data_IF_221288893359
#
_entry.id   IF_221288893359
#
_cell.length_a   1.000
_cell.length_b   1.000
_cell.length_c   1.000
_cell.angle_alpha   90.00
_cell.angle_beta   90.00
_cell.angle_gamma   90.00
#
_symmetry.space_group_name_H-M   'P 1'
#
loop_
_entity.id
_entity.type
_entity.pdbx_description
1 polymer ?
#
# COMPACT_ATOMS: atom_id res chain seq x y z
N UNK A 1 -96.06 -16.68 -9.05
CA UNK A 1 -95.29 -15.57 -8.80
C UNK A 1 -95.01 -16.07 -7.09
N UNK A 2 -93.30 -16.22 -6.78
CA UNK A 2 -92.70 -15.40 -8.24
C UNK A 2 -91.36 -15.93 -6.68
N UNK A 3 -89.78 -15.72 -7.57
CA UNK A 3 -88.36 -16.02 -6.99
C UNK A 3 -88.13 -15.36 -5.52
N UNK A 4 -87.20 -15.57 -4.90
CA UNK A 4 -85.64 -16.14 -5.48
C UNK A 4 -84.47 -15.97 -4.44
N UNK A 5 -83.84 -17.21 -3.59
CA UNK A 5 -82.70 -17.49 -3.81
C UNK A 5 -82.03 -16.51 -3.10
N UNK A 6 -80.50 -17.35 -1.92
CA UNK A 6 -79.47 -17.11 -1.91
C UNK A 6 -79.19 -16.90 -0.47
N UNK A 7 -78.41 -18.15 0.19
CA UNK A 7 -77.11 -18.22 -0.06
C UNK A 7 -76.61 -17.05 0.52
N UNK A 8 -75.32 -17.65 1.48
CA UNK A 8 -74.26 -16.69 1.53
C UNK A 8 -74.39 -16.08 2.97
N UNK A 9 -73.90 -16.56 3.97
CA UNK A 9 -72.83 -15.37 4.43
C UNK A 9 -72.71 -15.53 6.30
N UNK A 10 -72.46 -16.51 6.54
CA UNK A 10 -72.09 -17.08 7.68
C UNK A 10 -70.50 -17.63 7.50
N UNK A 11 -69.77 -17.86 6.69
CA UNK A 11 -68.85 -18.12 6.50
C UNK A 11 -67.27 -17.33 6.59
N UNK A 12 -67.85 -15.88 6.39
CA UNK A 12 -66.51 -14.99 6.77
C UNK A 12 -66.22 -13.93 7.55
N UNK A 13 -66.89 -14.52 8.37
CA UNK A 13 -66.38 -13.62 10.23
C UNK A 13 -66.03 -14.42 11.30
N UNK A 14 -65.43 -15.72 11.06
CA UNK A 14 -64.57 -16.29 11.93
C UNK A 14 -62.98 -16.59 11.21
N UNK A 15 -62.43 -15.55 10.52
CA UNK A 15 -61.04 -16.04 10.16
C UNK A 15 -60.42 -14.62 10.54
N UNK A 16 -61.33 -13.83 11.60
CA UNK A 16 -60.44 -12.33 12.09
C UNK A 16 -60.04 -12.65 13.89
N UNK A 17 -60.50 -13.50 14.40
CA UNK A 17 -60.00 -13.82 16.08
C UNK A 17 -58.94 -14.58 15.92
N UNK A 18 -57.91 -14.53 15.16
CA UNK A 18 -56.45 -15.66 15.35
C UNK A 18 -55.23 -14.58 14.90
N UNK A 19 -56.12 -13.21 14.25
CA UNK A 19 -55.34 -11.79 13.42
C UNK A 19 -54.31 -11.44 14.33
N UNK A 20 -54.54 -10.82 15.13
CA UNK A 20 -53.72 -10.36 16.43
C UNK A 20 -52.33 -10.70 17.17
N UNK A 21 -52.27 -12.15 17.82
CA UNK A 21 -51.56 -12.97 18.36
C UNK A 21 -50.62 -12.71 17.21
N UNK A 22 -51.19 -13.46 15.39
CA UNK A 22 -50.02 -13.55 14.66
C UNK A 22 -49.56 -12.57 14.50
N UNK A 23 -49.68 -10.91 13.93
CA UNK A 23 -49.26 -9.84 14.09
C UNK A 23 -48.41 -9.39 14.43
N UNK A 24 -48.64 -9.70 16.50
CA UNK A 24 -47.64 -9.69 17.17
C UNK A 24 -46.40 -10.29 17.15
N UNK A 25 -46.66 -11.70 16.92
CA UNK A 25 -45.68 -12.55 16.60
C UNK A 25 -44.64 -11.88 15.53
N UNK A 26 -45.25 -11.97 14.33
CA UNK A 26 -44.42 -10.77 13.11
C UNK A 26 -43.51 -9.79 13.39
N UNK A 27 -44.35 -8.71 14.47
CA UNK A 27 -43.65 -7.48 14.58
C UNK A 27 -42.68 -8.04 15.48
N UNK A 28 -42.85 -9.00 16.38
CA UNK A 28 -41.32 -9.59 17.48
C UNK A 28 -40.74 -9.82 16.75
N UNK A 29 -40.74 -10.96 15.58
CA UNK A 29 -39.76 -11.04 14.68
C UNK A 29 -39.08 -10.44 13.78
N UNK A 30 -39.49 -9.36 13.46
CA UNK A 30 -39.20 -8.40 12.33
C UNK A 30 -38.20 -7.39 13.26
N UNK A 31 -39.05 -7.04 14.36
CA UNK A 31 -37.97 -6.25 15.45
C UNK A 31 -36.86 -6.91 15.76
N UNK A 32 -36.84 -7.98 16.34
CA UNK A 32 -35.67 -9.50 16.52
C UNK A 32 -34.73 -8.92 15.35
N UNK A 33 -34.91 -10.03 14.26
CA UNK A 33 -34.09 -9.19 12.92
C UNK A 33 -33.60 -7.60 12.59
N UNK A 34 -34.40 -7.15 13.05
CA UNK A 34 -34.01 -5.64 12.76
C UNK A 34 -32.46 -4.90 13.78
N UNK A 35 -32.73 -5.68 15.25
CA UNK A 35 -31.77 -5.38 16.38
C UNK A 35 -30.85 -6.14 15.85
N UNK A 36 -30.72 -7.49 15.32
CA UNK A 36 -29.92 -8.39 15.10
C UNK A 36 -28.97 -7.72 13.64
N UNK A 37 -29.34 -7.34 12.66
CA UNK A 37 -28.83 -6.65 11.83
C UNK A 37 -28.30 -5.10 11.94
N UNK A 38 -29.12 -4.37 12.88
CA UNK A 38 -28.52 -3.51 13.64
C UNK A 38 -27.06 -3.38 14.52
N UNK A 39 -26.86 -4.27 15.20
CA UNK A 39 -26.04 -4.89 15.89
C UNK A 39 -24.80 -5.00 15.30
N UNK A 40 -25.50 -5.74 13.95
CA UNK A 40 -23.92 -6.58 13.38
C UNK A 40 -23.29 -5.38 12.20
N UNK A 41 -24.27 -4.80 11.53
CA UNK A 41 -23.85 -3.41 11.08
C UNK A 41 -23.09 -2.71 12.34
N UNK A 42 -23.26 -2.67 12.98
CA UNK A 42 -22.30 -0.94 14.25
C UNK A 42 -21.01 -2.04 14.67
N UNK A 43 -21.09 -3.25 14.64
CA UNK A 43 -20.00 -4.36 14.91
C UNK A 43 -18.88 -4.32 13.39
N UNK A 44 -19.10 -4.37 12.23
CA UNK A 44 -18.77 -4.11 11.04
C UNK A 44 -18.03 -2.94 10.65
N UNK A 45 -18.71 -1.87 11.16
CA UNK A 45 -18.44 -0.33 11.06
C UNK A 45 -17.30 -0.26 12.18
N UNK A 46 -16.95 -0.37 12.92
CA UNK A 46 -15.87 -0.19 14.06
C UNK A 46 -14.68 -1.27 13.54
N UNK A 47 -15.36 -2.36 13.10
CA UNK A 47 -14.29 -3.26 12.38
C UNK A 47 -13.33 -2.71 10.49
N UNK A 48 -14.57 -2.26 9.95
CA UNK A 48 -13.76 -1.17 8.93
C UNK A 48 -13.04 -0.31 9.02
N UNK A 49 -13.52 0.74 10.45
CA UNK A 49 -12.72 2.06 10.65
C UNK A 49 -11.05 1.37 11.12
N UNK A 50 -10.72 0.00 11.83
CA UNK A 50 -9.73 -0.33 12.89
C UNK A 50 -8.90 -1.08 11.26
N UNK A 51 -9.31 -1.39 10.23
CA UNK A 51 -8.68 -1.76 9.10
C UNK A 51 -8.36 -0.28 8.05
N UNK A 52 -8.76 0.15 8.18
CA UNK A 52 -8.76 1.76 7.42
C UNK A 52 -7.18 2.50 8.48
N UNK A 53 -7.52 2.66 9.50
CA UNK A 53 -6.15 3.19 10.67
C UNK A 53 -5.43 2.24 10.45
N UNK A 54 -5.26 0.83 10.51
CA UNK A 54 -4.21 -0.19 10.30
C UNK A 54 -3.18 -0.08 8.62
N UNK A 55 -3.99 0.47 7.56
CA UNK A 55 -3.43 0.92 6.28
C UNK A 55 -3.07 2.06 6.52
N UNK A 56 -3.38 3.14 6.76
CA UNK A 56 -2.87 4.65 7.49
C UNK A 56 -1.53 4.36 8.22
N UNK A 57 -1.83 3.76 9.28
CA UNK A 57 -0.82 3.73 9.97
C UNK A 57 0.48 2.76 9.20
N UNK A 58 0.19 1.56 8.49
CA UNK A 58 1.79 1.23 7.94
C UNK A 58 1.80 2.39 6.38
N UNK A 59 1.08 2.71 5.98
CA UNK A 59 1.15 4.03 5.03
C UNK A 59 2.67 5.11 5.96
N UNK A 60 2.06 5.57 7.20
CA UNK A 60 3.15 6.68 8.18
C UNK A 60 4.53 5.96 8.20
N UNK A 61 4.54 4.24 8.34
CA UNK A 61 5.59 3.77 8.30
C UNK A 61 6.63 3.78 7.33
N UNK A 62 6.06 3.38 6.03
CA UNK A 62 6.74 3.81 4.77
C UNK A 62 7.36 4.96 4.29
N UNK A 63 6.57 5.99 5.16
CA UNK A 63 6.78 7.63 4.63
C UNK A 63 8.55 7.73 5.66
N UNK A 64 8.05 7.30 6.97
CA UNK A 64 9.33 7.66 7.98
C UNK A 64 10.38 6.69 7.33
N UNK A 65 10.27 5.52 6.58
CA UNK A 65 11.41 4.97 6.32
C UNK A 65 11.86 5.48 4.91
N UNK A 66 10.91 6.35 4.33
CA UNK A 66 11.58 7.25 2.80
C UNK A 66 12.32 8.51 3.84
N UNK A 67 11.30 9.09 4.77
CA UNK A 67 11.93 10.15 5.41
C UNK A 67 13.31 10.22 5.67
N UNK A 68 13.55 8.87 6.28
CA UNK A 68 15.18 8.12 6.83
C UNK A 68 16.23 7.80 5.72
N UNK A 69 15.45 7.68 4.79
CA UNK A 69 16.46 7.47 3.66
C UNK A 69 16.95 8.73 3.54
N UNK A 70 16.22 9.67 3.41
CA UNK A 70 17.01 11.16 2.71
C UNK A 70 17.78 11.95 3.80
N UNK A 71 17.22 11.72 4.94
CA UNK A 71 18.15 12.06 6.46
C UNK A 71 19.60 11.74 5.85
N UNK A 72 19.71 10.24 6.25
CA UNK A 72 20.92 9.11 6.23
C UNK A 72 21.64 9.97 5.44
N UNK A 73 21.38 10.05 4.06
CA UNK A 73 22.00 10.59 2.71
C UNK A 73 22.68 12.08 2.88
N UNK A 74 21.78 13.18 3.60
CA UNK A 74 22.14 14.29 3.90
C UNK A 74 23.20 14.60 5.15
N UNK A 75 22.96 13.72 6.70
CA UNK A 75 24.27 13.92 7.69
C UNK A 75 25.20 12.94 6.52
N UNK A 76 25.14 11.76 5.51
CA UNK A 76 26.55 11.17 5.88
C UNK A 76 27.30 11.65 4.71
N UNK A 77 26.38 12.44 3.85
CA UNK A 77 27.38 13.20 2.38
C UNK A 77 28.56 14.30 3.01
N UNK A 78 28.09 15.18 4.18
CA UNK A 78 28.79 15.83 4.30
C UNK A 78 29.93 15.18 4.83
N UNK A 79 30.08 14.33 5.81
CA UNK A 79 30.91 13.19 6.58
C UNK A 79 32.47 12.76 5.93
N UNK A 80 32.35 12.29 5.01
CA UNK A 80 33.06 11.61 3.31
C UNK A 80 33.80 12.62 3.16
N UNK A 81 34.85 12.65 4.03
CA UNK A 81 36.14 13.72 3.51
C UNK A 81 37.20 12.98 2.42
N UNK A 82 37.11 13.97 1.28
CA UNK A 82 38.27 13.46 0.44
C UNK A 82 37.37 13.38 -1.08
N UNK A 83 36.15 13.44 -0.56
CA UNK A 83 34.97 12.97 -1.97
C UNK A 83 35.39 14.20 -2.97
N UNK A 84 35.73 13.76 -4.10
CA UNK A 84 35.54 14.84 -5.66
C UNK A 84 34.58 15.15 -5.99
N UNK A 85 34.61 16.28 -6.43
CA UNK A 85 33.27 17.01 -7.55
C UNK A 85 33.26 16.76 -7.99
N UNK A 86 33.00 15.29 -8.73
CA UNK A 86 32.18 14.52 -9.41
C UNK A 86 31.35 13.38 -8.64
N UNK A 87 32.20 12.94 -7.78
CA UNK A 87 31.37 12.04 -6.75
C UNK A 87 30.25 12.85 -5.80
N UNK A 88 30.31 14.11 -5.45
CA UNK A 88 29.55 14.84 -4.79
C UNK A 88 28.09 15.38 -6.30
N UNK A 89 28.68 15.08 -7.21
CA UNK A 89 27.75 15.36 -8.05
C UNK A 89 26.60 14.37 -8.16
N UNK A 90 27.50 13.37 -8.31
CA UNK A 90 26.03 11.54 -7.93
C UNK A 90 25.87 11.61 -7.13
N UNK A 91 26.35 12.21 -5.83
CA UNK A 91 25.19 11.91 -4.33
C UNK A 91 24.27 13.26 -4.26
N UNK A 92 24.81 14.27 -4.90
CA UNK A 92 23.71 15.62 -4.69
C UNK A 92 22.47 15.09 -5.49
N UNK A 93 22.53 14.65 -7.03
CA UNK A 93 21.53 14.31 -7.68
C UNK A 93 20.53 13.25 -6.98
N UNK A 94 21.48 11.95 -6.30
CA UNK A 94 20.86 11.30 -5.74
C UNK A 94 20.01 12.00 -4.40
N UNK A 95 20.36 12.26 -4.00
CA UNK A 95 19.83 13.13 -2.80
C UNK A 95 18.77 13.72 -3.02
N UNK A 96 18.51 14.82 -4.21
CA UNK A 96 17.67 15.44 -4.63
C UNK A 96 16.37 14.23 -5.16
N UNK A 97 16.84 13.03 -5.92
CA UNK A 97 15.96 12.27 -6.30
C UNK A 97 15.24 12.03 -5.05
N UNK A 98 15.79 11.08 -4.32
CA UNK A 98 15.11 11.18 -2.93
C UNK A 98 14.36 11.97 -2.41
N UNK A 99 14.48 12.93 -2.11
CA UNK A 99 13.63 13.85 -1.78
C UNK A 99 12.75 14.60 -2.26
N UNK A 100 12.56 14.36 -3.55
CA UNK A 100 11.30 14.27 -4.56
C UNK A 100 10.49 13.10 -3.98
N UNK A 101 11.58 12.03 -4.12
CA UNK A 101 10.33 10.61 -3.82
C UNK A 101 9.70 10.53 -2.41
N UNK A 102 10.25 11.45 -1.39
CA UNK A 102 9.81 11.82 0.01
C UNK A 102 8.11 12.34 -0.37
N UNK A 103 8.39 13.45 -1.24
CA UNK A 103 7.17 14.30 -1.43
C UNK A 103 6.07 13.95 -2.85
N UNK A 104 7.18 13.10 -3.52
CA UNK A 104 5.56 11.91 -3.97
C UNK A 104 4.80 11.05 -3.62
N UNK A 105 5.53 10.73 -2.30
CA UNK A 105 5.03 9.65 -1.19
C UNK A 105 3.68 10.71 -0.71
N UNK A 106 4.04 11.77 0.19
CA UNK A 106 3.32 12.65 0.55
C UNK A 106 2.10 13.16 -0.15
N UNK A 107 2.12 13.77 -1.61
CA UNK A 107 1.66 13.88 -2.52
C UNK A 107 0.66 13.06 -2.46
N UNK A 108 0.99 11.58 -3.21
CA UNK A 108 0.12 10.93 -3.45
C UNK A 108 -0.83 9.93 -2.18
N UNK A 109 -0.29 10.27 -1.16
CA UNK A 109 -1.45 10.03 0.03
C UNK A 109 -1.90 11.11 0.50
N UNK A 110 -2.15 11.98 0.17
CA UNK A 110 -2.67 13.45 0.34
C UNK A 110 -3.71 13.41 -1.07
N UNK A 111 -3.76 12.52 -2.14
CA UNK A 111 -4.98 12.16 -2.74
C UNK A 111 -4.10 13.00 -3.93
N UNK A 112 -3.49 14.28 -3.72
CA UNK A 112 -2.93 15.20 -4.70
C UNK A 112 -1.96 14.76 -5.60
N UNK A 113 -1.34 13.86 -5.29
CA UNK A 113 -0.45 12.97 -6.76
C UNK A 113 -0.99 11.32 -7.00
N UNK A 114 -0.48 11.35 -8.14
CA UNK A 114 -0.99 10.20 -9.17
C UNK A 114 -0.20 8.66 -8.95
N UNK A 115 -0.37 7.82 -8.89
CA UNK A 115 0.23 6.77 -9.10
C UNK A 115 1.66 6.60 -10.21
N UNK A 116 1.08 7.09 -11.30
CA UNK A 116 2.21 7.40 -12.15
C UNK A 116 3.31 8.13 -12.21
N UNK A 117 3.13 9.04 -11.27
CA UNK A 117 4.08 9.98 -10.94
C UNK A 117 4.70 9.70 -9.71
N UNK A 118 4.43 9.04 -8.67
CA UNK A 118 5.24 8.42 -7.56
C UNK A 118 6.00 7.42 -8.41
N UNK A 119 5.53 6.17 -9.32
CA UNK A 119 6.18 5.25 -9.74
C UNK A 119 7.06 5.45 -10.86
N UNK A 120 7.50 6.71 -11.49
CA UNK A 120 8.60 7.69 -12.22
C UNK A 120 9.25 8.13 -10.95
N UNK A 121 9.02 8.56 -9.90
CA UNK A 121 9.66 8.94 -9.48
C UNK A 121 10.67 8.25 -8.24
N UNK A 122 10.07 6.85 -7.88
CA UNK A 122 10.14 5.74 -7.52
C UNK A 122 11.72 5.08 -8.75
N UNK A 123 11.61 5.43 -9.72
CA UNK A 123 12.20 5.11 -10.75
C UNK A 123 12.99 5.39 -10.56
N UNK A 124 13.32 6.97 -10.76
CA UNK A 124 14.36 7.71 -10.84
C UNK A 124 15.41 7.69 -9.86
N UNK A 125 14.60 7.76 -8.66
CA UNK A 125 15.52 7.40 -7.59
C UNK A 125 16.34 6.15 -7.29
N UNK A 126 15.72 4.38 -7.39
CA UNK A 126 16.77 3.49 -7.80
C UNK A 126 17.42 3.91 -9.12
N UNK A 127 17.19 4.70 -10.17
CA UNK A 127 17.97 4.55 -11.30
C UNK A 127 19.49 5.58 -11.01
N UNK A 128 19.50 6.63 -10.08
CA UNK A 128 20.20 7.38 -9.10
C UNK A 128 20.95 6.51 -8.13
N UNK A 129 20.48 5.90 -7.42
CA UNK A 129 21.30 4.64 -6.21
C UNK A 129 22.36 3.95 -7.26
N UNK A 130 21.80 3.05 -8.13
CA UNK A 130 22.24 2.31 -9.67
C UNK A 130 23.42 3.02 -10.07
N UNK A 131 23.48 4.54 -10.40
CA UNK A 131 24.55 5.13 -10.77
C UNK A 131 25.69 5.55 -10.10
N UNK A 132 25.25 5.97 -8.55
CA UNK A 132 26.24 6.13 -7.28
C UNK A 132 26.64 4.97 -7.22
N UNK A 133 25.97 3.79 -7.00
CA UNK A 133 27.04 2.28 -6.80
C UNK A 133 27.72 1.85 -8.21
N UNK A 134 27.32 1.91 -9.35
CA UNK A 134 28.31 1.89 -10.87
C UNK A 134 29.29 2.68 -10.21
N UNK A 135 29.69 4.08 -10.18
CA UNK A 135 30.30 4.75 -9.69
C UNK A 135 31.53 4.40 -9.03
N UNK A 136 30.81 4.47 -7.80
CA UNK A 136 31.96 4.09 -6.72
C UNK A 136 32.25 2.68 -6.59
N UNK A 137 32.04 1.71 -7.35
CA UNK A 137 32.11 0.24 -7.76
C UNK A 137 33.33 0.02 -8.90
N UNK A 138 33.35 0.74 -9.70
CA UNK A 138 34.08 0.65 -11.15
C UNK A 138 34.53 1.65 -11.34
N UNK A 139 34.76 2.54 -10.70
CA UNK A 139 35.74 3.72 -10.94
C UNK A 139 36.68 4.08 -10.04
N UNK A 140 36.43 3.80 -8.54
CA UNK A 140 36.58 4.00 -6.81
C UNK A 140 37.14 3.16 -6.24
N UNK A 141 37.84 1.85 -6.52
CA UNK A 141 38.06 1.25 -5.27
C UNK A 141 38.72 1.34 -3.77
N UNK A 142 39.50 3.06 -4.10
CA UNK A 142 39.59 3.56 -2.88
C UNK A 142 39.12 3.89 -1.89
N UNK A 143 37.14 4.23 -2.66
CA UNK A 143 36.50 4.50 -1.48
C UNK A 143 35.47 3.59 -0.88
N UNK A 144 35.52 2.49 -1.40
CA UNK A 144 34.93 0.53 -1.25
C UNK A 144 35.71 0.54 0.09
N UNK A 145 37.61 0.40 0.27
CA UNK A 145 38.35 0.26 1.14
C UNK A 145 38.32 1.64 2.58
N UNK A 146 37.19 3.12 2.58
CA UNK A 146 36.93 3.66 3.27
C UNK A 146 36.34 3.03 4.51
N UNK A 147 36.36 2.91 5.73
CA UNK A 147 35.77 2.75 6.48
C UNK A 147 34.24 3.27 7.10
N UNK A 148 34.14 4.30 6.75
CA UNK A 148 32.92 5.68 6.79
C UNK A 148 32.06 5.04 5.53
N UNK A 149 32.45 4.96 4.59
CA UNK A 149 31.90 4.55 3.32
C UNK A 149 31.26 3.43 3.51
N UNK A 150 31.65 2.39 3.93
CA UNK A 150 31.90 0.92 3.81
C UNK A 150 30.49 0.98 5.10
N UNK A 151 30.45 1.40 5.88
CA UNK A 151 29.22 1.72 7.14
C UNK A 151 27.94 2.52 6.28
N UNK A 152 28.21 3.37 5.72
CA UNK A 152 27.52 4.57 4.76
C UNK A 152 26.36 2.96 3.97
N UNK A 153 27.23 2.54 3.21
CA UNK A 153 26.59 1.71 2.37
C UNK A 153 25.60 0.32 3.11
N UNK A 154 26.07 -0.38 4.22
CA UNK A 154 25.42 -1.11 5.40
C UNK A 154 24.53 -0.51 5.35
N UNK A 155 24.05 0.82 6.22
CA UNK A 155 23.15 1.54 6.60
C UNK A 155 21.93 1.87 5.46
N UNK A 156 22.40 1.67 4.52
CA UNK A 156 21.75 1.95 3.29
C UNK A 156 20.98 0.81 3.13
N UNK A 157 22.04 -0.34 2.85
CA UNK A 157 21.54 -1.72 2.45
C UNK A 157 20.25 -1.74 3.45
N UNK A 158 20.54 -1.87 4.94
CA UNK A 158 19.91 -1.82 5.95
C UNK A 158 18.05 -0.84 5.69
N UNK A 159 18.69 0.25 5.14
CA UNK A 159 17.43 0.82 4.95
C UNK A 159 16.35 0.50 3.81
N UNK A 160 17.23 -0.26 2.51
CA UNK A 160 16.22 -0.81 1.23
C UNK A 160 15.76 -1.78 1.86
N UNK A 161 16.29 -2.54 2.95
CA UNK A 161 15.49 -3.82 3.66
C UNK A 161 14.26 -3.43 4.27
N UNK A 162 14.41 -2.55 5.42
CA UNK A 162 13.26 -1.65 6.04
C UNK A 162 12.31 -1.37 5.27
N UNK A 163 12.48 -0.89 4.39
CA UNK A 163 11.45 0.20 3.09
C UNK A 163 11.04 -1.64 2.66
N UNK A 164 11.60 -2.74 2.12
CA UNK A 164 10.74 -3.26 1.42
C UNK A 164 9.97 -3.88 2.17
N UNK A 165 10.18 -4.30 3.48
CA UNK A 165 9.64 -4.97 4.94
C UNK A 165 8.25 -3.77 4.98
N UNK A 166 8.50 -2.80 4.85
CA UNK A 166 7.37 -1.78 5.06
C UNK A 166 6.70 -1.68 4.30
N UNK A 167 6.60 -1.82 2.54
CA UNK A 167 6.26 -1.67 1.34
C UNK A 167 5.46 -3.41 1.35
N UNK A 168 5.92 -4.16 2.17
CA UNK A 168 4.69 -5.59 1.93
C UNK A 168 4.09 -5.54 3.32
N UNK A 169 4.60 -5.07 4.36
CA UNK A 169 3.46 -4.80 4.96
C UNK A 169 2.47 -4.18 4.77
N UNK A 170 2.11 -2.84 3.88
CA UNK A 170 1.48 -1.84 3.89
C UNK A 170 0.54 -2.82 2.64
N UNK A 171 1.31 -3.37 1.96
CA UNK A 171 0.62 -4.27 0.72
C UNK A 171 -0.35 -5.31 1.34
N UNK A 172 -0.03 -6.08 2.67
CA UNK A 172 -0.92 -6.94 3.65
C UNK A 172 -2.11 -6.29 4.28
N UNK A 173 -1.96 -4.99 4.69
CA UNK A 173 -3.15 -4.30 4.80
C UNK A 173 -3.83 -3.72 4.09
N UNK A 174 -3.38 -3.25 2.88
CA UNK A 174 -4.56 -3.34 2.00
C UNK A 174 -5.26 -4.13 1.58
N UNK A 175 -4.43 -5.58 1.40
CA UNK A 175 -5.16 -7.34 1.09
C UNK A 175 -6.10 -6.82 2.41
N UNK A 176 -6.09 -6.86 3.19
CA UNK A 176 -7.17 -7.27 4.62
C UNK A 176 -7.86 -6.18 4.86
N UNK A 177 -8.22 -4.62 4.22
CA UNK A 177 -9.07 -3.62 4.05
C UNK A 177 -9.71 -4.16 2.89
N UNK A 178 -8.96 -4.87 1.91
CA UNK A 178 -9.99 -5.64 0.27
C UNK A 178 -10.67 -6.44 0.75
N UNK A 179 -10.10 -7.34 1.47
CA UNK A 179 -10.90 -8.85 2.14
C UNK A 179 -12.23 -8.06 2.70
N UNK A 180 -11.97 -7.61 3.39
CA UNK A 180 -13.10 -6.52 5.07
C UNK A 180 -13.95 -6.34 4.06
N UNK A 181 -13.73 -5.62 2.49
CA UNK A 181 -14.96 -5.18 2.00
C UNK A 181 -15.52 -5.52 0.96
N UNK A 182 -14.79 -7.13 1.04
CA UNK A 182 -15.43 -7.69 -0.43
C UNK A 182 -16.37 -9.12 0.35
N UNK A 183 -15.97 -9.26 1.55
CA UNK A 183 -17.00 -10.51 2.35
C UNK A 183 -18.24 -9.93 2.48
N UNK A 184 -19.22 -10.78 1.92
CA UNK A 184 -20.52 -10.74 2.23
C UNK A 184 -21.01 -11.13 3.69
N UNK A 185 -21.77 -10.14 4.05
CA UNK A 185 -22.75 -8.78 3.54
C UNK A 185 -22.05 -7.68 3.09
N UNK A 186 -20.96 -7.12 3.90
CA UNK A 186 -20.47 -5.84 3.76
C UNK A 186 -20.21 -5.36 2.49
N UNK A 187 -19.86 -6.15 1.52
CA UNK A 187 -20.02 -5.73 -0.16
C UNK A 187 -21.34 -5.33 -0.87
N UNK A 188 -22.18 -5.09 -0.28
CA UNK A 188 -23.36 -4.55 -0.40
C UNK A 188 -23.53 -3.18 -0.45
N UNK A 189 -23.23 -2.77 1.40
CA UNK A 189 -23.48 -1.74 1.75
C UNK A 189 -21.75 -0.44 1.98
N UNK A 190 -20.58 -1.23 1.67
CA UNK A 190 -19.53 -0.86 1.61
C UNK A 190 -18.99 0.55 0.63
N UNK A 191 -19.24 0.36 -0.17
CA UNK A 191 -19.41 1.41 -1.44
C UNK A 191 -20.30 2.70 -1.15
N UNK A 192 -21.85 2.12 -0.51
CA UNK A 192 -22.98 3.16 0.24
C UNK A 192 -22.33 4.25 1.20
N UNK A 193 -21.40 3.53 1.93
CA UNK A 193 -20.66 3.49 3.27
C UNK A 193 -19.22 4.40 2.83
N UNK A 194 -18.70 4.80 1.69
CA UNK A 194 -17.62 5.50 1.56
C UNK A 194 -16.66 4.41 1.24
N UNK A 195 -16.10 3.32 1.16
CA UNK A 195 -15.83 2.37 1.08
C UNK A 195 -15.46 1.43 0.18
N UNK A 196 -14.54 2.46 -0.34
CA UNK A 196 -13.74 1.13 -2.02
C UNK A 196 -12.80 0.52 -2.06
N UNK A 197 -12.77 -0.33 -2.84
CA UNK A 197 -11.22 -1.40 -3.12
C UNK A 197 -10.30 -0.40 -3.81
N UNK A 198 -10.26 0.62 -4.46
CA UNK A 198 -9.44 1.68 -4.87
C UNK A 198 -9.03 2.89 -3.58
N UNK A 199 -9.78 2.99 -2.60
CA UNK A 199 -9.04 3.73 -1.91
C UNK A 199 -7.85 3.76 -1.71
N UNK A 200 -7.35 2.39 -1.07
CA UNK A 200 -5.78 2.29 -0.70
C UNK A 200 -5.36 1.46 -2.10
N UNK A 201 -3.84 2.30 -2.42
CA UNK A 201 -3.81 1.62 -3.79
C UNK A 201 -2.46 0.69 -3.65
N UNK A 202 -1.77 -0.28 -4.23
CA UNK A 202 -0.89 -1.13 -3.78
C UNK A 202 0.34 -0.31 -3.97
N UNK A 203 1.40 -0.45 -3.55
CA UNK A 203 2.57 -0.66 -4.06
C UNK A 203 2.93 -1.72 -5.22
N UNK A 204 3.32 -1.53 -6.47
CA UNK A 204 3.65 -2.49 -7.55
C UNK A 204 4.91 -2.58 -7.74
N UNK A 205 5.73 -4.14 -7.58
CA UNK A 205 6.74 -4.42 -8.56
C UNK A 205 6.83 -3.29 -9.67
N UNK A 206 8.30 -2.89 -9.71
CA UNK A 206 8.82 -1.94 -10.97
C UNK A 206 8.69 -2.85 -11.98
N UNK A 207 7.77 -2.17 -13.28
CA UNK A 207 8.22 -2.88 -14.63
C UNK A 207 9.33 -3.56 -15.22
N UNK A 208 9.24 -4.92 -15.46
CA UNK A 208 10.55 -5.59 -15.57
C UNK A 208 10.97 -6.23 -14.36
N UNK A 209 10.79 -6.67 -13.46
CA UNK A 209 10.91 -7.21 -12.71
C UNK A 209 10.63 -8.62 -12.30
N UNK A 210 9.69 -9.34 -13.83
CA UNK A 210 9.51 -10.43 -14.39
C UNK A 210 10.85 -10.75 -14.99
N UNK A 211 12.06 -10.15 -15.62
CA UNK A 211 13.57 -10.23 -15.99
C UNK A 211 14.18 -10.29 -15.12
N UNK A 212 14.63 -11.76 -14.50
CA UNK A 212 15.90 -12.02 -14.03
C UNK A 212 17.11 -11.64 -14.21
N UNK A 213 18.25 -10.79 -14.30
CA UNK A 213 19.37 -10.60 -14.96
C UNK A 213 19.60 -11.81 -15.21
N UNK A 214 19.92 -12.02 -16.33
CA UNK A 214 20.80 -13.11 -16.88
C UNK A 214 22.20 -13.28 -17.02
N UNK A 215 22.95 -13.45 -15.75
CA UNK A 215 24.39 -13.23 -15.72
C UNK A 215 25.25 -14.52 -15.61
N UNK A 216 25.78 -14.04 -17.36
CA UNK A 216 26.53 -14.84 -17.74
C UNK A 216 27.68 -15.22 -17.52
N UNK A 217 29.01 -15.81 -16.99
CA UNK A 217 30.05 -16.10 -16.57
C UNK A 217 30.82 -16.39 -17.74
N UNK A 218 30.00 -16.77 -18.95
CA UNK A 218 30.99 -17.70 -19.77
C UNK A 218 31.94 -16.98 -20.66
N UNK A 219 31.99 -15.19 -19.90
CA UNK A 219 32.69 -14.54 -21.08
C UNK A 219 34.37 -14.11 -20.34
N UNK A 220 34.90 -14.58 -20.89
CA UNK A 220 36.66 -14.72 -19.83
C UNK A 220 36.87 -12.62 -19.79
N UNK A 221 37.25 -11.71 -18.76
CA UNK A 221 37.16 -10.67 -19.39
C UNK A 221 38.30 -10.16 -19.97
N UNK A 222 38.00 -9.03 -21.26
CA UNK A 222 39.15 -8.88 -22.29
C UNK A 222 40.56 -8.29 -21.12
N UNK A 223 41.74 -9.57 -21.88
CA UNK A 223 42.37 -8.85 -20.91
C UNK A 223 43.28 -7.55 -21.20
N UNK A 224 42.93 -6.64 -19.94
CA UNK A 224 43.93 -5.19 -20.02
C UNK A 224 44.88 -5.58 -21.12
N UNK A 225 45.26 -4.83 -21.58
CA UNK A 225 46.69 -4.54 -22.26
C UNK A 225 47.37 -3.39 -21.16
N UNK A 226 48.28 -4.07 -20.51
CA UNK A 226 49.35 -3.42 -19.38
C UNK A 226 49.71 -2.52 -21.12
N UNK A 227 50.30 -0.94 -20.95
CA UNK A 227 51.01 -0.67 -22.14
C UNK A 227 52.41 -0.85 -21.40
N UNK A 228 53.38 -1.50 -22.03
CA UNK A 228 54.94 -1.64 -21.71
C UNK A 228 55.34 -0.06 -21.34
N UNK A 229 55.91 0.19 -20.65
CA UNK A 229 56.78 0.94 -20.06
C UNK A 229 57.99 1.40 -21.35
#
# INVERSE_FOLDING_TARGET
>A
MNTNNNNGNNGCLRMFEFGGISCLVVAIIVGCIALSVGGYVVSKFNGMVSVSNDVAGKWAQVENDYQRRTDLYTSEVSTIKGMTAQERAYFDTFTQEAAALSQSLSQYYAGTGSESALDAQLTKTNNALVDVKSYVFDAHPELKSDALFSAFMTEIEGTENRITVSRQDYNNAVTAYRNAIQVFPVNIFAASLGYGVDKYPYFQAQPGADKAPVIDFSTPAPATQVPAR
#
